data_IF_152255265030
#
_entry.id   IF_152255265030
#
_cell.length_a   1.000
_cell.length_b   1.000
_cell.length_c   1.000
_cell.angle_alpha   90.00
_cell.angle_beta   90.00
_cell.angle_gamma   90.00
#
_symmetry.space_group_name_H-M   'P 1'
#
loop_
_entity.id
_entity.type
_entity.pdbx_description
1 polymer ?
#
# COMPACT_ATOMS: atom_id res chain seq x y z
N UNK A 1 -12.19 6.83 -17.90
CA UNK A 1 -11.89 5.85 -17.53
C UNK A 1 -12.34 5.54 -16.61
N UNK A 2 -11.41 5.84 -15.58
CA UNK A 2 -11.34 4.82 -14.37
C UNK A 2 -12.33 5.16 -13.38
N UNK A 3 -13.01 6.65 -13.05
CA UNK A 3 -14.40 7.24 -12.84
C UNK A 3 -15.21 6.33 -12.75
N UNK A 4 -15.52 6.26 -14.26
CA UNK A 4 -16.53 5.01 -14.65
C UNK A 4 -16.72 4.12 -14.41
N UNK A 5 -15.42 3.36 -14.36
CA UNK A 5 -15.56 2.14 -13.74
C UNK A 5 -15.53 1.73 -12.20
N UNK A 6 -15.20 3.45 -11.31
CA UNK A 6 -15.71 3.74 -9.77
C UNK A 6 -17.19 3.54 -9.97
N UNK A 7 -17.71 3.98 -10.92
CA UNK A 7 -19.32 4.51 -10.81
C UNK A 7 -20.17 2.97 -11.18
N UNK A 8 -19.28 2.33 -11.86
CA UNK A 8 -20.07 0.93 -12.13
C UNK A 8 -19.77 0.12 -10.60
N UNK A 9 -18.51 0.10 -10.11
CA UNK A 9 -18.48 -0.80 -8.83
C UNK A 9 -19.12 -0.40 -7.94
N UNK A 10 -19.59 0.63 -7.79
CA UNK A 10 -20.45 1.70 -6.62
C UNK A 10 -21.66 1.12 -6.70
N UNK A 11 -22.32 1.11 -8.17
CA UNK A 11 -23.73 0.41 -8.54
C UNK A 11 -23.69 -0.87 -7.79
N UNK A 12 -22.93 -1.47 -7.82
CA UNK A 12 -23.24 -2.84 -7.15
C UNK A 12 -23.25 -2.67 -5.75
N UNK A 13 -22.67 -1.40 -5.32
CA UNK A 13 -22.60 -2.01 -3.77
C UNK A 13 -21.46 -1.57 -3.46
N UNK A 14 -20.44 -1.76 -3.49
CA UNK A 14 -19.24 -1.44 -3.28
C UNK A 14 -19.24 -0.38 -2.91
N UNK A 15 -18.39 -0.04 -1.83
CA UNK A 15 -17.58 1.21 -1.10
C UNK A 15 -16.48 1.55 -1.83
N UNK A 16 -16.76 2.73 -2.90
CA UNK A 16 -15.35 3.18 -3.74
C UNK A 16 -15.98 4.40 -4.12
N UNK A 17 -14.87 5.06 -3.70
CA UNK A 17 -14.70 7.04 -4.36
C UNK A 17 -13.86 6.70 -5.28
N UNK A 18 -13.47 7.78 -5.74
CA UNK A 18 -13.39 8.63 -7.21
C UNK A 18 -12.70 9.66 -6.61
N UNK A 19 -11.41 10.09 -6.43
CA UNK A 19 -11.05 11.03 -5.94
C UNK A 19 -9.49 11.70 -6.87
N UNK A 20 -9.42 13.25 -7.39
CA UNK A 20 -8.64 13.72 -8.61
C UNK A 20 -8.53 14.96 -7.19
N UNK A 21 -6.96 15.39 -7.38
CA UNK A 21 -6.44 16.49 -7.82
C UNK A 21 -6.23 17.69 -8.90
N UNK A 22 -5.95 18.61 -8.80
CA UNK A 22 -6.08 19.69 -9.76
C UNK A 22 -4.76 19.79 -9.35
N UNK A 23 -3.64 20.21 -8.58
CA UNK A 23 -1.93 20.08 -9.17
C UNK A 23 -1.45 18.79 -8.68
N UNK A 24 -0.31 19.05 -9.60
CA UNK A 24 0.58 17.14 -9.60
C UNK A 24 2.07 17.58 -8.22
N UNK A 25 2.03 18.73 -7.25
CA UNK A 25 2.15 18.86 -6.67
C UNK A 25 3.27 17.36 -5.50
N UNK A 26 4.10 17.20 -5.51
CA UNK A 26 4.73 16.30 -4.14
C UNK A 26 4.53 14.46 -4.95
N UNK A 27 3.59 14.51 -6.52
CA UNK A 27 3.38 12.99 -6.94
C UNK A 27 2.78 12.42 -5.94
N UNK A 28 3.32 10.96 -6.09
CA UNK A 28 2.96 10.26 -4.95
C UNK A 28 2.38 10.54 -3.35
N UNK A 29 3.08 10.90 -3.05
CA UNK A 29 2.96 11.50 -1.18
C UNK A 29 2.36 12.40 -1.41
N UNK A 30 2.19 13.31 -2.43
CA UNK A 30 1.15 14.65 -1.96
C UNK A 30 -0.53 14.13 -2.28
N UNK A 31 -0.72 13.14 -3.11
CA UNK A 31 -1.88 12.78 -3.64
C UNK A 31 -2.24 11.55 -2.49
N UNK A 32 -1.14 10.70 -1.49
CA UNK A 32 -1.53 10.54 -0.31
C UNK A 32 -2.03 10.84 0.87
N UNK A 33 -1.06 12.55 0.99
CA UNK A 33 -1.38 13.17 2.10
C UNK A 33 -2.73 13.66 2.14
N UNK A 34 -3.02 14.21 0.48
CA UNK A 34 -4.19 14.77 0.63
C UNK A 34 -5.87 13.71 0.81
N UNK A 35 -5.67 12.57 0.66
CA UNK A 35 -6.27 11.22 0.58
C UNK A 35 -6.30 11.14 2.04
N UNK A 36 -5.28 11.29 2.77
CA UNK A 36 -5.44 10.83 4.21
C UNK A 36 -6.59 12.04 5.00
N UNK A 37 -6.37 13.16 4.56
CA UNK A 37 -7.32 14.28 5.16
C UNK A 37 -9.01 14.07 5.04
N UNK A 38 -9.35 13.41 4.30
CA UNK A 38 -10.90 13.01 3.67
C UNK A 38 -11.37 12.61 5.00
N UNK A 39 -12.72 13.17 5.18
CA UNK A 39 -12.97 13.06 6.37
C UNK A 39 -13.84 11.09 6.44
N UNK A 40 -13.80 10.79 5.49
CA UNK A 40 -13.88 9.08 5.12
C UNK A 40 -12.96 8.34 5.78
N UNK A 41 -11.89 8.54 5.58
CA UNK A 41 -10.58 8.02 6.68
C UNK A 41 -10.27 8.61 7.75
N UNK A 42 -10.51 9.38 8.69
CA UNK A 42 -10.79 9.95 9.93
C UNK A 42 -11.14 9.05 10.52
N UNK A 43 -12.00 7.88 10.25
CA UNK A 43 -12.72 7.22 10.97
C UNK A 43 -12.11 5.49 10.81
N UNK A 44 -11.27 5.16 9.47
CA UNK A 44 -10.23 4.26 9.51
C UNK A 44 -8.92 4.18 10.67
N UNK A 45 -9.49 2.56 10.92
CA UNK A 45 -8.33 2.17 11.84
C UNK A 45 -6.91 2.35 11.22
N UNK A 46 -7.22 1.73 9.86
CA UNK A 46 -5.72 1.26 9.30
C UNK A 46 -6.19 1.81 8.02
N UNK A 47 -4.67 2.56 6.86
CA UNK A 47 -5.34 2.59 5.42
C UNK A 47 -4.00 1.50 4.98
N UNK A 48 -4.44 0.59 3.94
CA UNK A 48 -3.82 0.00 3.10
C UNK A 48 -3.71 0.78 1.38
N UNK A 49 -2.53 0.81 1.07
CA UNK A 49 -2.17 1.29 0.33
C UNK A 49 -1.39 0.08 -0.67
N UNK A 50 -2.16 0.52 -1.87
CA UNK A 50 -1.78 -0.40 -3.21
C UNK A 50 -1.35 0.68 -4.34
N UNK A 51 -0.24 -0.12 -5.13
CA UNK A 51 -0.49 0.40 -6.50
C UNK A 51 -1.08 -0.05 -7.48
N UNK A 52 -1.54 0.53 -8.64
CA UNK A 52 -2.65 0.20 -9.66
C UNK A 52 -3.08 -1.24 -10.17
N UNK A 53 -1.24 -1.73 -10.21
CA UNK A 53 -0.91 -3.17 -11.02
C UNK A 53 -0.96 -4.20 -10.20
N UNK A 54 -0.68 -3.75 -8.66
CA UNK A 54 -0.90 -4.88 -7.81
C UNK A 54 -2.07 -5.29 -7.05
N UNK A 55 -2.20 -6.75 -7.31
CA UNK A 55 -3.07 -7.76 -7.34
C UNK A 55 -3.05 -8.38 -5.98
N UNK A 56 -3.56 -7.88 -4.37
CA UNK A 56 -3.17 -8.93 -3.42
C UNK A 56 -3.64 -9.48 -3.41
N UNK A 57 -3.68 -10.69 -2.63
CA UNK A 57 -4.26 -12.27 -2.60
C UNK A 57 -5.90 -11.72 -1.69
N UNK A 58 -6.80 -12.51 -1.72
CA UNK A 58 -7.79 -12.27 -1.12
C UNK A 58 -8.36 -12.39 0.42
N UNK A 59 -7.03 -13.07 1.28
CA UNK A 59 -6.69 -12.91 2.14
C UNK A 59 -5.37 -12.15 3.00
N UNK A 60 -5.00 -10.92 2.22
CA UNK A 60 -3.88 -10.36 2.77
C UNK A 60 -4.32 -9.13 3.70
N UNK A 61 -5.40 -8.68 3.63
CA UNK A 61 -5.38 -7.44 4.88
C UNK A 61 -5.57 -8.65 6.47
N UNK A 62 -6.24 -10.06 6.32
CA UNK A 62 -6.56 -11.04 7.45
C UNK A 62 -5.31 -11.65 7.79
N UNK A 63 -4.49 -11.69 7.00
CA UNK A 63 -3.29 -11.63 7.37
C UNK A 63 -2.02 -10.29 7.81
N UNK A 64 -2.06 -9.33 7.81
CA UNK A 64 -1.23 -8.21 7.82
C UNK A 64 -2.10 -7.19 8.78
N UNK A 65 -3.17 -7.54 8.96
CA UNK A 65 -3.54 -6.55 10.41
C UNK A 65 -3.42 -6.95 11.83
N UNK A 66 -3.03 -8.65 11.96
CA UNK A 66 -3.29 -9.36 13.24
C UNK A 66 -1.51 -8.51 13.71
N UNK A 67 -0.91 -8.70 12.79
CA UNK A 67 0.91 -7.75 13.21
C UNK A 67 0.46 -6.51 14.37
N UNK A 68 -0.54 -5.69 14.68
CA UNK A 68 -0.86 -4.52 14.97
C UNK A 68 -0.86 -4.50 16.05
N UNK A 69 -2.32 -6.00 16.63
CA UNK A 69 -2.77 -6.53 17.59
C UNK A 69 -1.61 -6.44 18.83
N UNK A 70 -0.50 -7.13 18.69
CA UNK A 70 0.04 -7.89 19.29
C UNK A 70 1.33 -6.85 19.57
N UNK A 71 1.93 -5.76 19.09
CA UNK A 71 2.62 -4.60 18.92
C UNK A 71 2.01 -3.09 19.04
N UNK A 72 2.30 -2.87 20.15
CA UNK A 72 1.37 -1.07 19.91
C UNK A 72 2.64 0.14 19.42
N UNK A 73 3.65 -0.96 19.48
CA UNK A 73 4.83 0.34 19.06
C UNK A 73 4.97 0.40 16.84
N UNK A 74 4.51 -0.88 16.68
CA UNK A 74 4.36 -1.11 15.19
C UNK A 74 3.55 0.01 14.64
N UNK A 75 4.02 0.90 13.48
CA UNK A 75 3.26 1.96 12.98
C UNK A 75 3.07 1.74 11.10
N UNK A 76 3.74 0.90 10.64
CA UNK A 76 3.69 -0.54 9.29
C UNK A 76 3.92 -1.93 9.20
N UNK A 77 3.04 -2.33 8.28
CA UNK A 77 3.29 -3.79 7.97
C UNK A 77 3.19 -3.63 6.36
N UNK A 78 4.68 -4.22 6.11
CA UNK A 78 5.21 -3.93 4.53
C UNK A 78 4.97 -5.42 4.28
N UNK A 79 4.45 -5.59 2.99
CA UNK A 79 4.62 -6.37 2.41
C UNK A 79 5.39 -6.79 1.37
N UNK A 80 5.58 -8.07 1.07
CA UNK A 80 6.80 -8.91 -0.06
C UNK A 80 5.96 -8.71 -1.66
N UNK A 81 7.17 -8.14 -2.71
CA UNK A 81 6.64 -7.99 -3.93
C UNK A 81 7.00 -9.85 -4.61
N UNK A 82 5.81 -10.15 -5.27
CA UNK A 82 6.07 -11.84 -6.14
C UNK A 82 5.94 -11.55 -6.96
N UNK A 83 6.63 -12.26 -8.11
CA UNK A 83 6.12 -12.24 -9.84
C UNK A 83 6.43 -13.69 -9.87
N UNK A 84 5.66 -14.07 -10.37
CA UNK A 84 5.56 -15.96 -10.75
C UNK A 84 5.05 -15.94 -12.26
N UNK A 85 5.46 -14.78 -13.21
CA UNK A 85 5.24 -14.86 -14.11
C UNK A 85 5.13 -15.57 -15.31
N UNK A 86 7.17 -15.43 -15.20
CA UNK A 86 7.95 -16.33 -15.68
C UNK A 86 9.73 -16.31 -15.07
N UNK A 87 10.43 -17.11 -16.13
CA UNK A 87 12.16 -17.17 -14.90
C UNK A 87 12.31 -15.72 -14.79
N UNK A 88 12.32 -15.00 -15.86
CA UNK A 88 12.72 -13.65 -16.11
C UNK A 88 12.30 -12.51 -14.71
N UNK A 89 10.59 -12.36 -14.55
CA UNK A 89 10.01 -12.09 -13.08
C UNK A 89 10.37 -12.69 -11.83
N UNK A 90 11.05 -13.78 -11.89
CA UNK A 90 11.57 -14.72 -10.63
C UNK A 90 12.96 -13.91 -10.10
N UNK A 91 13.69 -14.31 -11.23
CA UNK A 91 15.09 -13.60 -11.28
C UNK A 91 14.64 -12.15 -10.75
N UNK A 92 14.46 -11.51 -11.09
CA UNK A 92 14.11 -10.00 -10.91
C UNK A 92 13.16 -9.51 -9.35
N UNK A 93 12.50 -10.47 -8.90
CA UNK A 93 12.04 -10.88 -7.47
C UNK A 93 12.41 -10.96 -6.50
N UNK A 94 13.78 -12.17 -6.59
CA UNK A 94 15.19 -12.56 -6.01
C UNK A 94 16.02 -11.31 -5.60
N UNK A 95 16.31 -10.44 -6.91
CA UNK A 95 17.01 -9.34 -6.88
C UNK A 95 16.48 -8.63 -5.55
N UNK A 96 15.27 -7.91 -6.17
CA UNK A 96 14.41 -6.95 -5.16
C UNK A 96 14.17 -7.04 -3.95
N UNK A 97 13.94 -8.54 -3.57
CA UNK A 97 13.56 -9.67 -2.26
C UNK A 97 14.71 -9.02 -1.01
N UNK A 98 16.11 -9.35 -1.77
CA UNK A 98 17.09 -8.67 -1.11
C UNK A 98 17.08 -7.64 -0.61
N UNK A 99 17.74 -6.71 -1.90
CA UNK A 99 17.29 -4.90 -2.02
C UNK A 99 16.47 -4.75 -0.81
N UNK A 100 15.19 -5.11 -0.95
CA UNK A 100 14.15 -4.26 -0.22
C UNK A 100 14.57 -4.93 1.13
N UNK A 101 15.14 -6.35 1.57
CA UNK A 101 15.08 -6.89 2.86
C UNK A 101 15.98 -5.79 3.75
N UNK A 102 17.68 -5.84 2.97
CA UNK A 102 18.41 -5.14 3.50
C UNK A 102 18.01 -3.71 3.92
N UNK A 103 17.20 -2.91 2.93
CA UNK A 103 16.77 -1.64 3.56
C UNK A 103 16.03 -1.34 4.19
N UNK A 104 14.67 -2.67 4.40
CA UNK A 104 13.69 -2.11 5.55
C UNK A 104 14.45 -2.74 6.68
N UNK A 105 15.10 -3.56 6.86
CA UNK A 105 16.03 -3.78 8.21
C UNK A 105 16.80 -2.82 8.64
N UNK A 106 18.22 -2.09 8.05
CA UNK A 106 18.88 -1.20 8.31
C UNK A 106 17.80 0.07 8.75
N UNK A 107 17.16 0.70 7.99
CA UNK A 107 16.25 1.30 8.10
C UNK A 107 14.61 1.63 9.31
N UNK A 108 14.68 0.34 10.12
CA UNK A 108 14.22 0.10 11.01
C UNK A 108 15.47 0.23 12.47
N UNK A 109 16.20 -0.40 12.05
CA UNK A 109 17.62 -0.68 12.83
C UNK A 109 17.68 1.12 13.46
N UNK A 110 18.13 1.56 12.13
CA UNK A 110 18.31 2.79 12.39
C UNK A 110 17.56 3.95 12.60
N UNK A 111 15.70 3.67 12.57
CA UNK A 111 15.18 4.61 12.91
C UNK A 111 14.91 5.86 11.53
N UNK A 112 15.25 5.59 10.59
CA UNK A 112 15.77 6.27 9.68
C UNK A 112 13.84 6.54 8.71
N UNK A 113 13.64 7.41 8.01
CA UNK A 113 12.39 7.56 7.02
C UNK A 113 12.82 6.45 6.09
N UNK A 114 11.15 5.58 6.18
CA UNK A 114 11.30 4.30 4.96
C UNK A 114 10.73 5.60 3.71
N UNK A 115 11.57 4.50 2.59
CA UNK A 115 11.25 4.57 1.80
C UNK A 115 9.99 3.79 1.64
N UNK A 116 9.28 4.12 0.51
CA UNK A 116 7.72 4.00 0.24
C UNK A 116 7.66 2.66 -0.69
N UNK A 117 8.11 1.77 -0.60
CA UNK A 117 7.63 0.03 -1.55
C UNK A 117 6.54 -0.24 -1.48
N UNK A 118 5.54 0.57 -2.39
CA UNK A 118 4.70 -0.12 -2.81
C UNK A 118 2.89 -0.82 -2.57
N UNK A 119 3.27 -1.56 -1.22
CA UNK A 119 2.50 -1.74 -0.44
C UNK A 119 2.23 -1.92 0.92
N UNK A 120 1.90 -0.71 1.67
CA UNK A 120 2.08 -0.69 2.77
C UNK A 120 0.70 -0.50 3.31
N UNK A 121 0.57 -1.03 4.68
CA UNK A 121 -0.62 -0.90 5.66
C UNK A 121 0.00 0.13 6.83
N UNK A 122 -0.45 1.74 6.84
CA UNK A 122 -0.19 2.22 7.86
C UNK A 122 -1.10 2.80 9.17
N UNK A 123 -0.78 2.21 10.47
CA UNK A 123 -1.34 3.33 11.17
C UNK A 123 -1.85 5.03 10.95
#
# INVERSE_FOLDING_TARGET
MVELECQKWAAKGIDIMYQTRETRRGYKAGALQEGLERDYVKHCEFVAIFDADFRPEQNFLKRAIPFFNNNPDLALVQARWRFDECLLTRMQEMSLDYHFKVEQQVGSDTHSFFGFNVQCIKL
#
